data_IF_312171791439
#
_entry.id   IF_312171791439
#
_cell.length_a   1.000
_cell.length_b   1.000
_cell.length_c   1.000
_cell.angle_alpha   90.00
_cell.angle_beta   90.00
_cell.angle_gamma   90.00
#
_symmetry.space_group_name_H-M   'P 1'
#
loop_
_entity.id
_entity.type
_entity.pdbx_description
1 polymer ?
#
# COMPACT_ATOMS: atom_id res chain seq x y z
N UNK A 1 4.17 -9.93 -8.19
CA UNK A 1 5.49 -8.77 -7.28
C UNK A 1 3.95 -7.72 -6.15
N UNK A 2 4.20 -7.30 -4.75
CA UNK A 2 3.36 -6.37 -4.61
C UNK A 2 3.36 -4.94 -5.26
N UNK A 3 2.29 -4.95 -6.20
CA UNK A 3 2.48 -3.48 -7.02
C UNK A 3 2.29 -2.30 -6.29
N UNK A 4 3.62 -1.82 -6.11
CA UNK A 4 3.72 -0.42 -6.20
C UNK A 4 3.19 -0.18 -6.65
N UNK A 5 2.17 0.22 -7.56
CA UNK A 5 1.65 0.73 -8.67
C UNK A 5 1.43 2.35 -8.47
N UNK A 6 2.12 3.23 -9.48
CA UNK A 6 1.95 4.44 -9.04
C UNK A 6 0.54 5.01 -9.21
N UNK A 7 0.03 6.12 -8.28
CA UNK A 7 -0.93 6.95 -8.14
C UNK A 7 -0.89 7.92 -7.89
N UNK A 8 -1.83 8.94 -8.06
CA UNK A 8 -1.70 10.38 -8.19
C UNK A 8 -1.21 10.78 -6.66
N UNK A 9 -2.43 10.48 -5.60
CA UNK A 9 -2.12 10.19 -4.15
C UNK A 9 -0.65 9.44 -3.99
N UNK A 10 -0.42 8.66 -4.06
CA UNK A 10 1.30 7.95 -3.72
C UNK A 10 2.15 9.43 -4.07
N UNK A 11 2.52 9.91 -5.21
CA UNK A 11 3.04 10.94 -5.50
C UNK A 11 3.17 12.07 -4.67
N UNK A 12 1.60 12.60 -5.14
CA UNK A 12 1.75 13.67 -3.57
C UNK A 12 2.04 12.95 -2.10
N UNK A 13 1.91 12.23 -1.45
CA UNK A 13 2.39 11.83 -0.39
C UNK A 13 4.11 11.60 -0.57
N UNK A 14 4.27 11.29 -1.30
CA UNK A 14 5.57 11.38 -1.97
C UNK A 14 6.60 12.69 -1.92
N UNK A 15 6.21 13.74 -2.59
CA UNK A 15 5.87 14.76 -2.52
C UNK A 15 6.32 15.61 -1.07
N UNK A 16 5.71 15.21 0.18
CA UNK A 16 5.03 15.51 1.51
C UNK A 16 6.22 14.68 2.35
N UNK A 17 6.41 13.49 1.96
CA UNK A 17 7.75 12.83 2.81
C UNK A 17 8.86 14.04 2.50
N UNK A 18 9.29 14.00 0.87
CA UNK A 18 10.40 14.60 0.98
C UNK A 18 10.81 15.90 1.67
N UNK A 19 9.52 17.05 1.06
CA UNK A 19 9.38 18.50 1.50
C UNK A 19 9.67 17.92 3.19
N UNK A 20 9.09 17.54 3.91
CA UNK A 20 9.19 16.93 5.32
C UNK A 20 10.55 16.86 5.80
N UNK A 21 11.12 16.06 5.20
CA UNK A 21 12.55 15.35 5.34
C UNK A 21 13.74 16.44 5.30
N UNK A 22 13.54 17.39 4.33
CA UNK A 22 14.00 18.79 4.31
C UNK A 22 14.18 19.84 5.18
N UNK A 23 13.30 19.53 6.31
CA UNK A 23 12.96 20.55 7.10
C UNK A 23 13.65 20.35 8.40
N UNK A 24 14.17 21.74 9.04
CA UNK A 24 15.31 21.67 10.18
C UNK A 24 13.97 21.13 11.43
N UNK A 25 14.49 21.25 12.33
CA UNK A 25 14.12 20.51 13.74
C UNK A 25 13.56 21.47 14.16
N UNK A 26 11.86 21.35 14.82
CA UNK A 26 11.06 22.58 15.77
C UNK A 26 10.09 23.46 14.86
N UNK A 27 10.07 23.08 13.29
CA UNK A 27 9.81 23.91 12.55
C UNK A 27 8.06 24.20 12.08
N UNK A 28 7.47 25.72 11.61
CA UNK A 28 6.41 25.05 12.00
C UNK A 28 6.28 25.40 10.21
N UNK A 29 5.53 24.71 9.54
CA UNK A 29 4.87 25.42 8.15
C UNK A 29 3.47 24.63 7.92
N UNK A 30 2.96 25.32 7.00
CA UNK A 30 1.55 24.85 6.18
C UNK A 30 2.24 24.55 4.43
N UNK A 31 0.89 23.41 4.48
CA UNK A 31 1.56 22.62 3.33
C UNK A 31 -0.13 23.15 2.85
N UNK A 32 -0.23 23.31 1.55
CA UNK A 32 -1.36 24.00 0.45
C UNK A 32 -0.99 22.90 -0.08
N UNK A 33 -2.42 22.26 -0.83
CA UNK A 33 -2.70 21.18 -1.54
C UNK A 33 -3.80 20.61 -1.87
N UNK A 34 -4.34 20.90 -3.01
CA UNK A 34 -5.46 20.90 -3.70
C UNK A 34 -6.10 19.19 -3.66
N UNK A 35 -5.71 18.65 -2.83
CA UNK A 35 -6.13 16.86 -2.69
C UNK A 35 -6.69 16.89 -1.21
N UNK A 36 -8.14 16.67 -1.78
CA UNK A 36 -9.12 16.35 -0.67
C UNK A 36 -8.93 14.89 0.53
N UNK A 37 -8.24 14.18 -0.77
CA UNK A 37 -7.86 12.28 0.13
C UNK A 37 -6.77 12.49 1.07
N UNK A 38 -5.45 13.50 0.40
CA UNK A 38 -4.44 13.30 1.32
C UNK A 38 -4.97 14.04 2.54
N UNK A 39 -5.28 15.62 2.61
CA UNK A 39 -6.15 15.82 3.96
C UNK A 39 -6.82 15.48 4.50
N UNK A 40 -7.69 14.13 4.45
CA UNK A 40 -8.34 13.01 4.56
C UNK A 40 -7.86 12.34 5.57
N UNK A 41 -6.77 11.67 5.04
CA UNK A 41 -5.68 10.32 5.57
C UNK A 41 -4.91 11.21 6.49
N UNK A 42 -4.49 12.34 6.29
CA UNK A 42 -3.66 13.20 7.45
C UNK A 42 -4.28 13.48 8.74
N UNK A 43 -5.56 14.18 8.56
CA UNK A 43 -6.41 14.06 9.58
C UNK A 43 -6.60 12.53 10.33
N UNK A 44 -7.29 11.91 9.62
CA UNK A 44 -7.24 10.54 10.01
C UNK A 44 -5.85 9.38 11.11
N UNK A 45 -5.02 9.81 10.31
CA UNK A 45 -3.67 8.95 10.75
C UNK A 45 -2.32 10.15 10.71
N UNK A 46 -2.49 11.27 11.03
CA UNK A 46 -1.50 11.89 10.85
C UNK A 46 -1.45 12.76 12.45
N UNK A 47 -2.85 13.44 12.74
CA UNK A 47 -3.23 14.66 13.38
C UNK A 47 -3.26 13.65 14.71
N UNK A 48 -3.52 12.39 14.29
CA UNK A 48 -4.57 11.65 15.48
C UNK A 48 -3.04 10.75 16.45
N UNK A 49 -3.45 9.55 17.36
CA UNK A 49 -2.69 9.20 18.00
C UNK A 49 -2.79 8.21 17.11
N UNK A 50 -1.21 7.37 17.21
CA UNK A 50 -1.06 5.97 16.43
C UNK A 50 -2.79 4.75 15.97
N UNK A 51 -3.40 4.48 14.69
CA UNK A 51 -4.29 4.26 14.92
C UNK A 51 -3.71 2.58 13.79
N UNK A 52 -4.32 0.74 14.34
CA UNK A 52 -3.84 0.02 13.37
C UNK A 52 -4.48 0.48 12.22
N UNK A 53 -5.40 0.25 12.07
CA UNK A 53 -6.29 0.97 10.68
C UNK A 53 -5.62 1.57 10.05
N UNK A 54 -4.25 2.41 10.12
CA UNK A 54 -3.30 2.96 8.76
C UNK A 54 -2.79 1.89 8.57
N UNK A 55 -2.03 0.53 9.20
CA UNK A 55 -1.83 -0.76 8.54
C UNK A 55 -2.85 -1.01 7.49
N UNK A 56 -4.13 -1.13 7.41
CA UNK A 56 -5.19 -1.42 6.39
C UNK A 56 -5.26 -0.31 5.26
N UNK A 57 -4.32 0.66 4.83
CA UNK A 57 -4.40 2.08 4.22
C UNK A 57 -3.33 1.73 3.42
N UNK A 58 -3.60 1.76 1.75
CA UNK A 58 -2.69 1.80 0.90
C UNK A 58 -1.60 3.02 0.98
N UNK A 59 -0.38 2.43 0.57
CA UNK A 59 0.71 3.67 0.78
C UNK A 59 1.03 3.96 2.39
N UNK A 60 0.62 2.62 3.49
CA UNK A 60 0.69 2.89 5.02
C UNK A 60 2.07 2.94 5.25
N UNK A 61 3.28 2.60 4.13
CA UNK A 61 4.74 3.12 5.18
C UNK A 61 5.28 4.05 4.47
N UNK A 62 4.62 4.81 3.59
CA UNK A 62 4.51 6.18 3.68
C UNK A 62 3.71 7.50 4.33
N UNK A 63 3.03 6.85 4.88
CA UNK A 63 2.30 7.66 5.99
C UNK A 63 2.84 7.51 7.49
N UNK A 64 3.18 6.26 7.79
CA UNK A 64 4.59 5.63 8.85
C UNK A 64 5.58 6.51 8.91
N UNK A 65 6.36 7.20 7.70
CA UNK A 65 7.62 7.60 7.20
C UNK A 65 7.09 9.58 8.14
N UNK A 66 6.03 9.70 7.31
CA UNK A 66 5.10 11.16 7.88
C UNK A 66 5.33 11.28 8.98
N UNK A 67 4.36 10.30 9.87
CA UNK A 67 4.69 10.36 11.45
C UNK A 67 5.99 10.23 12.19
N UNK A 68 6.85 9.39 11.65
CA UNK A 68 8.07 9.80 12.31
C UNK A 68 8.66 10.51 12.19
N UNK A 69 8.92 11.16 10.55
CA UNK A 69 9.93 12.26 10.52
C UNK A 69 8.60 13.73 11.42
N UNK A 70 7.86 13.81 11.49
CA UNK A 70 6.84 14.72 12.44
C UNK A 70 7.64 15.09 13.48
N UNK A 71 7.40 13.80 14.00
CA UNK A 71 7.81 12.94 15.32
C UNK A 71 9.15 13.62 16.01
N UNK A 72 9.95 12.93 15.32
CA UNK A 72 11.35 13.16 15.12
C UNK A 72 11.90 14.65 15.10
N UNK A 73 11.32 15.40 14.02
CA UNK A 73 12.08 16.62 14.13
C UNK A 73 11.19 17.21 14.41
N UNK A 74 9.63 17.27 15.50
CA UNK A 74 9.14 18.03 16.15
C UNK A 74 8.65 18.94 15.27
N UNK A 75 7.97 18.63 14.12
CA UNK A 75 7.35 19.76 13.77
C UNK A 75 6.03 20.27 13.81
N UNK A 76 5.71 21.36 13.36
CA UNK A 76 4.29 21.54 13.82
C UNK A 76 3.57 21.87 12.02
N UNK A 77 2.90 21.08 11.51
CA UNK A 77 2.79 21.12 10.29
C UNK A 77 0.70 21.15 10.25
N UNK A 78 0.88 22.43 9.06
CA UNK A 78 -0.89 22.44 8.89
C UNK A 78 -0.94 22.14 7.74
N UNK A 79 -2.18 21.16 7.25
CA UNK A 79 -2.71 21.43 6.11
C UNK A 79 -3.62 22.25 5.58
N UNK A 80 -4.01 23.32 4.41
CA UNK A 80 -4.48 23.77 4.31
C UNK A 80 -5.21 23.23 2.56
N UNK A 81 -6.32 23.11 2.23
CA UNK A 81 -6.87 23.03 1.15
C UNK A 81 -6.84 23.98 0.49
N UNK A 82 -6.62 24.07 -0.61
CA UNK A 82 -6.51 25.72 -1.80
C UNK A 82 -6.99 24.70 -2.85
N UNK A 83 -8.41 25.72 -3.68
CA UNK A 83 -9.02 25.17 -5.03
C UNK A 83 -8.13 24.70 -5.89
N UNK A 84 -8.68 23.78 -6.63
CA UNK A 84 -8.06 23.01 -8.07
C UNK A 84 -8.12 24.57 -8.72
N UNK A 85 -7.35 25.02 -9.91
CA UNK A 85 -7.27 25.62 -10.95
C UNK A 85 -7.76 27.15 -10.79
N UNK A 86 -7.69 27.37 -9.26
CA UNK A 86 -7.52 29.04 -9.53
C UNK A 86 -6.07 29.61 -9.78
N UNK A 87 -5.66 30.11 -10.25
CA UNK A 87 -4.62 30.76 -11.02
C UNK A 87 -3.59 30.87 -9.72
N UNK A 88 -3.22 30.06 -8.96
CA UNK A 88 -2.05 30.36 -8.08
C UNK A 88 -1.12 29.73 -8.62
N UNK A 89 0.48 30.62 -8.64
CA UNK A 89 1.32 30.54 -9.73
C UNK A 89 2.31 29.70 -8.92
N UNK A 90 2.27 29.21 -7.54
CA UNK A 90 2.80 27.83 -6.88
C UNK A 90 2.17 26.71 -7.19
N UNK A 91 1.06 26.94 -7.03
CA UNK A 91 0.42 25.39 -7.50
C UNK A 91 0.63 24.93 -9.02
N UNK A 92 0.48 26.11 -9.95
CA UNK A 92 0.62 25.76 -11.59
C UNK A 92 2.38 25.56 -11.51
N UNK A 93 3.46 25.57 -10.63
CA UNK A 93 4.68 25.48 -11.20
C UNK A 93 4.52 24.05 -10.70
N UNK A 94 4.20 23.89 -9.41
CA UNK A 94 3.74 22.29 -9.03
C UNK A 94 3.73 20.90 -9.70
N UNK A 95 2.48 21.73 -10.54
CA UNK A 95 1.90 20.61 -11.73
C UNK A 95 2.76 20.49 -12.95
N UNK A 96 3.19 21.96 -13.01
CA UNK A 96 4.77 21.59 -13.99
C UNK A 96 5.64 20.66 -13.89
N UNK A 97 6.33 20.73 -12.75
CA UNK A 97 7.40 20.02 -12.35
C UNK A 97 7.18 18.36 -12.14
N UNK A 98 5.76 18.22 -11.67
CA UNK A 98 5.52 16.43 -11.65
C UNK A 98 4.92 16.09 -12.79
N UNK A 99 4.65 16.81 -13.78
CA UNK A 99 4.40 16.74 -15.22
C UNK A 99 5.88 16.40 -15.84
N UNK A 100 6.64 17.07 -15.63
CA UNK A 100 7.78 17.01 -16.32
C UNK A 100 8.88 15.77 -15.85
N UNK A 101 8.72 15.63 -14.10
CA UNK A 101 8.88 14.32 -13.87
C UNK A 101 8.79 13.35 -13.89
N UNK A 102 7.26 13.25 -14.75
CA UNK A 102 6.54 11.96 -15.18
C UNK A 102 7.04 11.27 -16.41
N UNK A 103 7.84 12.03 -17.08
CA UNK A 103 8.84 12.04 -18.23
C UNK A 103 10.39 11.87 -18.33
N UNK A 104 10.74 11.76 -17.05
CA UNK A 104 12.16 11.15 -16.33
C UNK A 104 12.45 10.15 -15.61
N UNK A 105 13.77 9.94 -16.35
CA UNK A 105 14.34 8.52 -15.66
C UNK A 105 14.03 8.31 -13.90
N UNK A 106 13.66 7.09 -13.61
CA UNK A 106 13.62 7.06 -12.21
C UNK A 106 14.32 7.58 -11.29
N UNK A 107 13.98 8.17 -10.04
CA UNK A 107 15.38 8.83 -9.15
C UNK A 107 16.42 7.42 -8.60
N UNK A 108 17.81 7.86 -8.80
CA UNK A 108 18.96 6.63 -8.83
C UNK A 108 19.07 6.64 -6.94
N UNK A 109 18.09 7.12 -5.98
CA UNK A 109 18.12 6.30 -4.99
C UNK A 109 17.12 5.41 -4.56
N UNK A 110 17.29 4.63 -3.95
CA UNK A 110 16.21 3.61 -3.82
C UNK A 110 15.38 3.83 -2.66
N UNK A 111 14.03 3.37 -3.36
CA UNK A 111 12.95 3.60 -3.04
C UNK A 111 12.59 3.07 -1.16
N UNK A 112 13.50 2.07 -0.70
CA UNK A 112 14.01 2.42 0.61
C UNK A 112 14.08 2.93 1.73
N UNK A 113 15.54 3.95 0.87
CA UNK A 113 15.72 4.94 1.50
C UNK A 113 14.71 5.90 2.17
N UNK A 114 13.38 5.81 1.32
CA UNK A 114 12.42 7.63 1.59
C UNK A 114 11.26 6.67 2.70
N UNK A 115 11.63 5.29 2.91
CA UNK A 115 10.50 4.35 4.38
C UNK A 115 11.20 4.70 5.73
N UNK A 116 11.49 5.95 6.39
CA UNK A 116 11.48 6.28 7.94
C UNK A 116 10.67 5.67 8.46
N UNK A 117 10.55 4.36 8.78
CA UNK A 117 9.56 3.40 9.85
C UNK A 117 9.65 2.92 10.94
N UNK A 118 9.73 2.96 12.06
CA UNK A 118 10.36 2.13 13.39
C UNK A 118 9.97 0.84 12.65
N UNK A 119 9.12 0.51 12.43
CA UNK A 119 8.96 -1.09 11.69
C UNK A 119 8.44 -1.76 10.45
N UNK A 120 9.80 -1.96 9.30
CA UNK A 120 9.53 -2.11 7.65
C UNK A 120 9.31 -3.67 7.75
N UNK A 121 7.93 -4.11 7.41
CA UNK A 121 7.49 -5.69 7.27
C UNK A 121 8.36 -5.72 5.58
N UNK A 122 8.99 -6.89 5.65
CA UNK A 122 9.28 -7.07 4.17
C UNK A 122 9.20 -8.77 3.94
N UNK A 123 8.23 -8.97 2.35
CA UNK A 123 8.13 -10.34 2.24
C UNK A 123 9.58 -10.50 0.93
N UNK A 124 10.32 -12.09 0.61
CA UNK A 124 11.36 -11.32 -0.17
C UNK A 124 12.45 -10.48 -0.44
N UNK A 125 12.28 -9.92 1.00
CA UNK A 125 13.39 -8.39 0.56
C UNK A 125 12.91 -7.16 0.80
N UNK A 126 11.40 -7.41 -0.12
CA UNK A 126 10.98 -6.16 -0.81
C UNK A 126 10.08 -6.12 0.38
N UNK A 127 9.39 -4.60 0.87
CA UNK A 127 8.83 -4.07 1.54
C UNK A 127 6.96 -4.36 0.94
N UNK A 128 6.46 -4.45 2.43
CA UNK A 128 5.18 -5.03 1.92
C UNK A 128 4.33 -3.53 2.11
N UNK A 129 4.18 -2.73 0.80
CA UNK A 129 3.39 -1.31 1.35
C UNK A 129 1.91 -1.82 0.27
N UNK A 130 1.08 -2.58 0.73
CA UNK A 130 -0.19 -2.68 0.37
C UNK A 130 -1.08 -3.42 2.07
N UNK A 131 -2.46 -3.43 1.70
CA UNK A 131 -2.83 -3.25 3.26
C UNK A 131 -2.30 -5.12 3.65
N UNK A 132 -1.86 -4.41 5.07
CA UNK A 132 -1.44 -5.45 5.36
C UNK A 132 -2.17 -6.88 5.88
N UNK A 133 -3.68 -6.54 6.24
CA UNK A 133 -4.95 -8.00 6.28
C UNK A 133 -4.71 -8.30 5.09
N UNK A 134 -4.57 -7.94 4.25
CA UNK A 134 -5.01 -8.30 2.56
C UNK A 134 -3.63 -9.28 2.44
N UNK A 135 -2.55 -8.68 2.53
CA UNK A 135 -1.49 -9.07 2.42
C UNK A 135 -1.17 -10.53 3.40
N UNK A 136 -1.87 -10.56 4.43
CA UNK A 136 -1.53 -11.99 5.15
C UNK A 136 -2.44 -13.35 4.47
N UNK A 137 -3.89 -12.22 4.51
CA UNK A 137 -4.80 -13.09 3.54
C UNK A 137 -4.18 -13.96 2.52
N UNK A 138 -3.86 -13.59 1.66
CA UNK A 138 -3.38 -13.64 0.14
C UNK A 138 -2.17 -15.27 0.59
N UNK A 139 -1.19 -14.95 2.19
CA UNK A 139 -1.04 -15.76 2.29
C UNK A 139 -1.41 -17.21 2.54
N UNK A 140 -2.47 -17.27 3.68
CA UNK A 140 -3.12 -17.88 3.48
C UNK A 140 -4.13 -18.53 3.01
N UNK A 141 -4.26 -17.66 1.62
CA UNK A 141 -5.02 -18.40 0.02
C UNK A 141 -4.22 -19.21 -0.27
N UNK A 142 -3.40 -18.91 -0.35
CA UNK A 142 -1.94 -19.92 -1.18
C UNK A 142 -1.34 -21.19 -0.28
N UNK A 143 -1.43 -21.04 1.17
CA UNK A 143 -1.25 -22.30 1.74
C UNK A 143 -1.97 -22.89 1.49
N UNK A 144 -3.32 -22.48 1.18
CA UNK A 144 -4.50 -23.50 1.03
C UNK A 144 -5.01 -24.01 -0.21
N UNK A 145 -4.47 -23.17 -1.26
CA UNK A 145 -4.31 -23.53 -2.40
C UNK A 145 -3.30 -24.72 -2.94
N UNK A 146 -2.08 -24.23 -1.85
CA UNK A 146 -0.98 -25.74 -2.30
C UNK A 146 -1.63 -27.06 -1.31
N UNK A 147 -2.24 -26.72 -0.18
CA UNK A 147 -2.59 -27.80 0.18
C UNK A 147 -3.81 -28.19 -0.85
N UNK A 148 -4.65 -27.88 -1.41
CA UNK A 148 -5.80 -28.79 -2.06
C UNK A 148 -5.05 -28.88 -3.49
N UNK A 149 -4.03 -28.26 -4.10
CA UNK A 149 -2.78 -29.02 -5.35
C UNK A 149 -2.39 -29.93 -4.85
N UNK A 150 -1.75 -30.63 -3.13
CA UNK A 150 -1.83 -31.90 -3.13
C UNK A 150 -2.10 -32.98 -2.63
N UNK A 151 -3.61 -32.82 -2.75
CA UNK A 151 -4.55 -33.80 -2.24
C UNK A 151 -4.47 -35.25 -3.07
N UNK A 152 -4.63 -36.32 -2.32
CA UNK A 152 -4.38 -37.59 -2.92
C UNK A 152 -5.25 -37.99 -4.24
N UNK A 153 -6.67 -37.25 -4.57
CA UNK A 153 -7.09 -37.46 -5.45
C UNK A 153 -6.62 -36.73 -6.83
N UNK A 154 -5.40 -35.33 -6.40
CA UNK A 154 -5.06 -34.78 -8.09
C UNK A 154 -3.77 -35.93 -8.18
N UNK A 155 -2.85 -36.28 -7.23
CA UNK A 155 -1.78 -36.75 -7.30
C UNK A 155 -1.89 -38.66 -8.22
N UNK A 156 -3.65 -38.97 -7.75
CA UNK A 156 -4.20 -39.95 -8.88
C UNK A 156 -3.95 -39.50 -10.47
N UNK A 157 -4.65 -38.91 -10.49
CA UNK A 157 -4.90 -37.79 -11.81
C UNK A 157 -3.26 -38.13 -12.39
N UNK A 158 -2.72 -37.60 -12.11
CA UNK A 158 -1.49 -37.29 -12.64
C UNK A 158 -0.57 -36.37 -11.76
N UNK A 159 1.05 -36.11 -12.14
CA UNK A 159 1.58 -35.07 -11.73
C UNK A 159 1.29 -33.59 -11.58
N UNK A 160 0.95 -33.09 -10.30
CA UNK A 160 0.71 -31.47 -10.31
C UNK A 160 1.26 -30.50 -11.09
N UNK A 161 2.35 -30.60 -11.89
CA UNK A 161 2.98 -29.58 -12.89
C UNK A 161 2.06 -29.69 -14.25
N UNK A 162 0.73 -31.01 -14.33
CA UNK A 162 -0.29 -31.03 -15.59
C UNK A 162 -1.48 -30.44 -15.13
N UNK A 163 -1.38 -29.60 -14.53
CA UNK A 163 -2.49 -29.35 -13.91
C UNK A 163 -2.32 -27.20 -14.10
N UNK A 164 -2.89 -26.49 -14.99
CA UNK A 164 -3.57 -25.05 -14.85
C UNK A 164 -3.73 -24.49 -13.48
N UNK A 165 -3.13 -24.57 -12.61
CA UNK A 165 -3.38 -24.19 -10.62
C UNK A 165 -3.82 -22.94 -11.20
N UNK A 166 -3.45 -21.85 -11.78
CA UNK A 166 -3.93 -20.71 -12.12
C UNK A 166 -4.97 -20.76 -12.50
N UNK A 167 -5.21 -21.09 -13.76
CA UNK A 167 -6.97 -21.13 -14.53
C UNK A 167 -8.05 -22.01 -13.30
N UNK A 168 -7.63 -23.03 -12.38
CA UNK A 168 -8.20 -23.94 -11.39
C UNK A 168 -8.44 -22.74 -10.62
N UNK A 169 -7.77 -22.19 -9.92
CA UNK A 169 -7.83 -21.09 -9.12
C UNK A 169 -8.73 -19.97 -9.07
N UNK A 170 -8.37 -19.48 -10.79
CA UNK A 170 -8.99 -18.91 -11.37
C UNK A 170 -11.21 -18.62 -10.88
N UNK A 171 -11.32 -20.40 -11.62
CA UNK A 171 -12.52 -20.76 -11.94
C UNK A 171 -12.73 -20.74 -10.51
N UNK A 172 -12.29 -21.37 -9.44
CA UNK A 172 -12.34 -21.76 -7.86
C UNK A 172 -12.90 -20.47 -7.55
N UNK A 173 -12.54 -19.26 -7.96
CA UNK A 173 -12.47 -18.33 -6.94
C UNK A 173 -13.82 -16.64 -7.18
N UNK A 174 -14.16 -17.10 -8.63
CA UNK A 174 -15.54 -17.39 -9.12
C UNK A 174 -16.60 -17.29 -8.58
N UNK A 175 -16.48 -18.70 -7.53
CA UNK A 175 -17.39 -19.41 -7.02
C UNK A 175 -18.31 -18.74 -5.71
N UNK A 176 -19.26 -18.05 -5.32
CA UNK A 176 -19.29 -17.66 -4.29
C UNK A 176 -19.43 -18.83 -3.05
N UNK A 177 -18.22 -18.25 -2.17
CA UNK A 177 -18.22 -19.30 -0.90
C UNK A 177 -17.06 -20.54 -0.88
N UNK A 178 -16.38 -20.30 -2.17
CA UNK A 178 -15.34 -21.11 -2.20
C UNK A 178 -14.06 -20.72 -1.27
N UNK A 179 -14.24 -19.31 -1.13
CA UNK A 179 -13.18 -18.93 0.01
C UNK A 179 -13.59 -18.63 1.24
N UNK A 180 -14.43 -18.86 2.00
CA UNK A 180 -15.33 -18.39 3.34
C UNK A 180 -14.68 -19.21 4.05
N UNK A 181 -13.44 -18.80 4.59
CA UNK A 181 -12.93 -19.62 6.28
C UNK A 181 -14.26 -18.94 7.18
N UNK A 182 -15.23 -19.97 7.04
CA UNK A 182 -15.68 -20.04 8.56
C UNK A 182 -15.05 -20.88 9.75
N UNK A 183 -14.58 -19.63 10.73
CA UNK A 183 -14.22 -20.70 12.16
C UNK A 183 -12.94 -21.98 12.08
N UNK A 184 -12.19 -21.58 11.12
CA UNK A 184 -11.08 -22.17 11.62
C UNK A 184 -11.18 -24.05 10.97
N UNK A 185 -12.51 -24.14 10.84
CA UNK A 185 -12.26 -25.43 9.91
C UNK A 185 -12.20 -25.45 8.51
N UNK A 186 -11.22 -26.21 7.84
CA UNK A 186 -11.27 -26.22 6.39
C UNK A 186 -12.26 -27.31 6.24
N UNK A 187 -13.63 -26.95 5.99
CA UNK A 187 -14.39 -27.22 5.28
C UNK A 187 -14.29 -27.05 3.76
N UNK A 188 -14.00 -27.94 3.45
CA UNK A 188 -13.80 -28.00 1.62
C UNK A 188 -15.45 -28.26 1.11
N UNK A 189 -16.06 -27.62 0.32
CA UNK A 189 -17.57 -27.90 0.32
C UNK A 189 -17.16 -29.14 -0.96
N UNK A 190 -17.55 -30.20 -0.74
CA UNK A 190 -17.32 -31.60 -1.12
C UNK A 190 -18.18 -31.00 -2.86
N UNK A 191 -17.27 -30.94 -3.68
CA UNK A 191 -17.41 -30.69 -5.13
C UNK A 191 -18.35 -32.15 -5.73
N UNK A 192 -19.35 -32.58 -5.67
CA UNK A 192 -20.21 -33.93 -6.36
C UNK A 192 -20.26 -33.23 -7.42
N UNK A 193 -18.46 -34.28 -8.53
CA UNK A 193 -19.12 -34.47 -10.05
C UNK A 193 -20.15 -35.40 -10.27
#
# INVERSE_FOLDING_TARGET
LPSCSPSALRSEIYAVVLGLHALPFGSSITINTNCSQLISLWTSFVDVPFLPKLLRQPNHLLWLSIRHIVKDLALKVKLNKVPAHENDAHNIQVDSLAKNAHSFMQPTFSPMAIYQVPCLLKFNFLPIDMNIRHFLRSIADARALLSFCSMARFTALGSPALFDWAGIYFCLSQIKGFASHKNGHPEFWIFRI
#
